data_IF_654857432140
#
_entry.id   IF_654857432140
#
_cell.length_a   1.000
_cell.length_b   1.000
_cell.length_c   1.000
_cell.angle_alpha   90.00
_cell.angle_beta   90.00
_cell.angle_gamma   90.00
#
_symmetry.space_group_name_H-M   'P 1'
#
loop_
_entity.id
_entity.type
_entity.pdbx_description
1 polymer ?
#
# COMPACT_ATOMS: atom_id res chain seq x y z
N UNK A 1 -34.78 38.87 -7.88
CA UNK A 1 -33.98 38.65 -8.35
C UNK A 1 -32.83 38.10 -7.31
N UNK A 2 -32.88 36.39 -7.00
CA UNK A 2 -32.01 35.88 -7.15
C UNK A 2 -30.97 36.41 -6.10
N UNK A 3 -30.89 35.41 -4.74
CA UNK A 3 -29.49 34.46 -4.78
C UNK A 3 -29.50 34.04 -3.38
N UNK A 4 -30.42 33.05 -3.67
CA UNK A 4 -30.69 31.83 -2.75
C UNK A 4 -29.77 30.63 -3.30
N UNK A 5 -28.24 31.09 -3.03
CA UNK A 5 -27.54 29.77 -3.46
C UNK A 5 -26.81 29.26 -2.13
N UNK A 6 -27.43 28.28 -1.67
CA UNK A 6 -26.95 26.96 -1.01
C UNK A 6 -25.91 26.97 -0.48
N UNK A 7 -25.57 27.13 1.07
CA UNK A 7 -24.62 26.93 1.81
C UNK A 7 -24.59 25.55 2.19
N UNK A 8 -25.33 24.70 1.23
CA UNK A 8 -25.46 22.85 0.68
C UNK A 8 -24.18 22.33 -0.05
N UNK A 9 -23.73 23.13 -0.80
CA UNK A 9 -22.26 22.92 -1.19
C UNK A 9 -21.27 23.18 -0.73
N UNK A 10 -21.00 23.75 0.20
CA UNK A 10 -19.70 23.85 1.08
C UNK A 10 -18.99 22.35 1.81
N UNK A 11 -19.85 21.29 1.66
CA UNK A 11 -19.72 20.15 2.22
C UNK A 11 -19.20 19.37 1.31
N UNK A 12 -19.08 19.49 0.51
CA UNK A 12 -18.67 18.05 -0.81
C UNK A 12 -16.86 18.69 -0.86
N UNK A 13 -16.39 19.40 -0.50
CA UNK A 13 -14.96 19.92 -0.10
C UNK A 13 -14.27 18.91 0.78
N UNK A 14 -15.02 18.30 1.78
CA UNK A 14 -14.59 17.29 2.62
C UNK A 14 -13.90 16.34 1.85
N UNK A 15 -12.58 16.27 0.94
CA UNK A 15 -11.01 15.34 0.96
C UNK A 15 -12.47 13.99 1.17
N UNK A 16 -12.12 13.52 -0.27
CA UNK A 16 -12.42 12.55 -1.15
C UNK A 16 -10.67 11.45 -0.50
N UNK A 17 -10.69 11.48 0.10
CA UNK A 17 -9.61 10.58 1.36
C UNK A 17 -9.71 9.23 0.47
N UNK A 18 -9.55 9.44 -0.97
CA UNK A 18 -9.21 7.82 -1.68
C UNK A 18 -8.13 7.54 -1.22
N UNK A 19 -7.85 6.83 0.02
CA UNK A 19 -6.99 5.73 0.11
C UNK A 19 -6.91 4.81 -0.89
N UNK A 20 -5.82 4.76 -1.89
CA UNK A 20 -6.33 3.90 -3.04
C UNK A 20 -5.44 2.60 -2.66
N UNK A 21 -5.90 1.65 -1.83
CA UNK A 21 -5.43 0.47 -1.33
C UNK A 21 -5.15 -0.39 -2.55
N UNK A 22 -3.85 -0.27 -3.29
CA UNK A 22 -3.25 -1.25 -4.23
C UNK A 22 -2.83 -2.33 -3.90
N UNK A 23 -3.01 -3.73 -4.58
CA UNK A 23 -2.69 -5.11 -4.25
C UNK A 23 -1.78 -5.11 -4.18
N UNK A 24 -0.51 -5.67 -3.35
CA UNK A 24 1.08 -6.06 -3.67
C UNK A 24 1.12 -7.52 -4.36
N UNK A 25 0.60 -7.70 -5.16
CA UNK A 25 0.25 -8.96 -5.71
C UNK A 25 0.87 -8.84 -7.52
N UNK A 26 1.17 -7.45 -8.09
CA UNK A 26 1.38 -7.15 -9.61
C UNK A 26 3.22 -6.53 -8.87
N UNK A 27 4.06 -7.38 -9.81
CA UNK A 27 5.57 -6.70 -9.45
C UNK A 27 5.67 -5.50 -10.43
N UNK A 28 4.91 -5.25 -11.26
CA UNK A 28 4.82 -3.70 -11.71
C UNK A 28 4.98 -2.36 -10.84
N UNK A 29 3.81 -3.11 -9.68
CA UNK A 29 3.30 -1.72 -8.87
C UNK A 29 4.56 -1.80 -7.68
N UNK A 30 4.96 -2.78 -7.66
CA UNK A 30 5.94 -2.64 -6.45
C UNK A 30 7.79 -2.34 -7.05
N UNK A 31 8.53 -1.18 -6.87
CA UNK A 31 9.76 -0.61 -7.31
C UNK A 31 10.30 -0.51 -5.67
N UNK A 32 11.80 -0.47 -5.62
CA UNK A 32 12.44 -0.58 -4.79
C UNK A 32 12.26 0.88 -4.57
N UNK A 33 12.28 1.35 -3.07
CA UNK A 33 12.19 2.85 -2.56
C UNK A 33 10.73 3.08 -2.19
N UNK A 34 9.67 2.45 -2.44
CA UNK A 34 8.35 2.35 -2.19
C UNK A 34 8.08 1.71 -0.76
N UNK A 35 7.36 2.50 -0.20
CA UNK A 35 6.41 2.22 1.37
C UNK A 35 5.02 1.46 0.91
N UNK A 36 5.30 -0.30 1.62
CA UNK A 36 4.87 -0.88 1.89
C UNK A 36 5.01 -1.92 3.24
N UNK A 37 3.63 -2.36 3.07
CA UNK A 37 3.29 -3.17 4.23
C UNK A 37 3.15 -4.80 4.04
N UNK A 38 4.50 -5.20 4.97
CA UNK A 38 4.92 -6.76 4.78
C UNK A 38 4.68 -7.24 5.63
N UNK A 39 4.32 -7.99 5.42
CA UNK A 39 3.88 -9.70 6.72
C UNK A 39 5.53 -10.31 6.88
N UNK A 40 5.85 -10.58 7.74
CA UNK A 40 7.09 -11.90 8.21
C UNK A 40 6.73 -13.13 8.77
N UNK A 41 7.47 -13.79 8.45
CA UNK A 41 7.14 -15.33 8.84
C UNK A 41 6.70 -15.44 9.96
N UNK A 42 7.31 -15.00 10.73
CA UNK A 42 6.92 -14.57 12.44
C UNK A 42 5.27 -13.93 12.74
N UNK A 43 5.22 -13.07 12.03
CA UNK A 43 3.58 -12.46 11.84
C UNK A 43 2.64 -12.59 11.39
N UNK A 44 2.72 -14.34 10.25
CA UNK A 44 1.73 -14.42 9.80
C UNK A 44 0.75 -15.23 10.43
N UNK A 45 0.96 -15.54 11.63
CA UNK A 45 0.05 -15.77 12.38
C UNK A 45 -0.92 -14.92 13.45
N UNK A 46 -0.18 -13.40 13.35
CA UNK A 46 -0.61 -12.88 14.32
C UNK A 46 -1.37 -11.48 13.19
N UNK A 47 -0.92 -11.38 12.16
CA UNK A 47 -1.83 -10.67 11.15
C UNK A 47 -0.71 -9.54 11.09
N UNK A 48 0.35 -9.69 12.30
CA UNK A 48 1.22 -7.96 11.97
C UNK A 48 1.82 -7.69 10.46
N UNK A 49 1.55 -6.61 9.58
CA UNK A 49 1.97 -5.79 9.07
C UNK A 49 3.58 -4.80 9.72
N UNK A 50 4.31 -5.32 8.80
CA UNK A 50 5.59 -4.00 9.37
C UNK A 50 5.49 -3.15 8.15
N UNK A 51 5.61 -1.52 8.66
CA UNK A 51 5.97 -0.96 7.13
C UNK A 51 7.53 -0.89 6.93
N UNK A 52 7.81 -0.47 5.36
CA UNK A 52 8.87 -0.08 5.66
C UNK A 52 8.97 0.28 4.05
N UNK A 53 10.58 0.54 3.78
CA UNK A 53 11.07 0.78 2.34
C UNK A 53 11.40 -0.33 1.56
N UNK A 54 10.60 -1.05 0.08
CA UNK A 54 11.71 -1.96 -0.17
C UNK A 54 12.97 -1.68 -0.68
N UNK A 55 14.03 -2.70 -0.11
CA UNK A 55 15.46 -2.14 -0.95
C UNK A 55 15.24 -3.02 -2.29
N UNK A 56 14.82 -4.28 -2.31
CA UNK A 56 15.02 -5.59 -3.02
C UNK A 56 13.79 -6.35 -3.12
N UNK A 57 13.53 -7.20 -4.53
CA UNK A 57 12.56 -7.94 -4.89
C UNK A 57 13.60 -8.84 -5.14
N UNK A 58 13.03 -10.27 -4.00
CA UNK A 58 13.55 -11.28 -4.09
C UNK A 58 12.79 -12.73 -4.85
N UNK A 59 11.54 -12.35 -5.60
CA UNK A 59 11.08 -12.90 -6.68
C UNK A 59 11.26 -12.51 -7.86
N UNK A 60 11.44 -13.40 -8.86
CA UNK A 60 11.09 -13.22 -10.12
C UNK A 60 10.10 -13.10 -11.17
N UNK A 61 9.23 -14.12 -10.44
CA UNK A 61 7.96 -14.05 -11.18
C UNK A 61 6.93 -12.87 -10.79
N UNK A 62 6.14 -12.41 -12.18
CA UNK A 62 5.28 -11.43 -12.37
C UNK A 62 4.44 -10.98 -10.91
N UNK A 63 3.38 -12.10 -11.05
CA UNK A 63 2.50 -12.60 -10.32
C UNK A 63 2.51 -13.37 -9.26
N UNK A 64 1.94 -13.37 -7.74
CA UNK A 64 2.24 -14.29 -7.02
C UNK A 64 1.02 -13.99 -5.89
N UNK A 65 0.33 -15.30 -6.12
CA UNK A 65 -0.95 -15.38 -5.61
C UNK A 65 -1.10 -14.76 -3.60
N UNK A 66 0.39 -15.58 -3.39
CA UNK A 66 0.46 -14.68 -1.43
C UNK A 66 1.30 -13.30 -1.22
N UNK A 67 1.63 -12.56 -2.51
CA UNK A 67 2.32 -11.29 -2.50
C UNK A 67 3.61 -11.90 -2.54
N UNK A 68 4.13 -10.68 -3.10
CA UNK A 68 5.67 -10.75 -3.91
C UNK A 68 7.05 -10.84 -2.57
N UNK A 69 8.09 -11.47 -2.53
CA UNK A 69 8.84 -11.19 -1.35
C UNK A 69 9.79 -10.35 -1.57
N UNK A 70 9.91 -9.63 -0.75
CA UNK A 70 10.94 -8.00 -0.73
C UNK A 70 11.55 -8.37 0.84
N UNK A 71 12.77 -7.65 0.51
CA UNK A 71 13.59 -7.16 1.78
C UNK A 71 13.37 -6.22 1.73
N UNK A 72 12.97 -5.32 2.80
CA UNK A 72 13.39 -3.94 3.27
C UNK A 72 14.79 -3.89 3.54
N UNK A 73 14.72 -2.07 3.47
CA UNK A 73 16.31 -1.49 3.58
C UNK A 73 16.34 -1.78 5.44
N UNK A 74 15.54 -1.97 6.19
CA UNK A 74 16.10 -2.83 7.56
C UNK A 74 16.40 -4.36 7.33
N UNK A 75 16.43 -4.97 6.34
CA UNK A 75 17.15 -6.14 6.29
C UNK A 75 15.62 -7.53 6.70
N UNK A 76 14.72 -7.01 6.81
CA UNK A 76 13.49 -7.55 7.07
C UNK A 76 13.29 -8.06 5.61
N UNK A 77 12.82 -9.84 5.65
CA UNK A 77 12.55 -10.24 4.69
C UNK A 77 10.68 -10.42 4.96
N UNK A 78 10.22 -10.36 4.02
CA UNK A 78 8.81 -10.70 4.02
C UNK A 78 8.06 -10.65 2.71
N UNK A 79 6.58 -10.84 2.72
CA UNK A 79 5.95 -10.88 1.83
C UNK A 79 4.63 -10.06 1.77
N UNK A 80 4.90 -8.81 0.79
CA UNK A 80 4.20 -8.24 0.55
C UNK A 80 2.40 -7.83 0.72
N UNK A 81 1.84 -7.13 2.02
CA UNK A 81 0.37 -7.52 1.78
C UNK A 81 -0.01 -6.27 1.38
N UNK A 82 0.28 -4.72 1.01
CA UNK A 82 -0.20 -3.55 0.77
C UNK A 82 0.98 -2.68 0.86
N UNK A 83 0.30 -1.97 -0.68
CA UNK A 83 1.55 -1.15 -1.22
C UNK A 83 0.65 0.54 -0.60
N UNK A 84 1.64 1.43 0.22
CA UNK A 84 1.06 2.41 0.56
C UNK A 84 1.62 3.59 -0.43
N UNK A 85 0.67 4.55 -0.90
CA UNK A 85 0.57 5.34 -1.95
C UNK A 85 0.31 6.50 -1.18
N UNK A 86 1.03 7.83 -1.37
CA UNK A 86 0.80 8.91 -0.81
C UNK A 86 0.45 9.91 -1.76
#
# INVERSE_FOLDING_TARGET
MKESLSIKEALDNISGCSNHHESGKKRSAIKPGLIVDIIQKQDQRTGKTTRGIVREILTGSPTHPHGIKVRLTTGQVGRVSSIIHK
#
